data_IF_030151266469
#
_entry.id   IF_030151266469
#
_cell.length_a   1.000
_cell.length_b   1.000
_cell.length_c   1.000
_cell.angle_alpha   90.00
_cell.angle_beta   90.00
_cell.angle_gamma   90.00
#
_symmetry.space_group_name_H-M   'P 1'
#
loop_
_entity.id
_entity.type
_entity.pdbx_description
1 polymer ?
#
# COMPACT_ATOMS: atom_id res chain seq x y z
N UNK A 1 23.53 -5.87 -25.95
CA UNK A 1 23.46 -7.14 -25.49
C UNK A 1 22.67 -7.80 -26.17
N UNK A 2 22.94 -8.84 -26.31
CA UNK A 2 21.74 -10.16 -26.98
C UNK A 2 20.86 -10.24 -25.97
N UNK A 3 19.70 -10.90 -26.29
CA UNK A 3 18.82 -11.50 -25.10
C UNK A 3 19.10 -12.12 -24.41
N UNK A 4 19.42 -13.42 -25.11
CA UNK A 4 19.92 -14.67 -24.04
C UNK A 4 21.19 -13.89 -22.99
N UNK A 5 21.96 -13.13 -23.04
CA UNK A 5 23.27 -12.74 -22.38
C UNK A 5 22.77 -11.46 -21.77
N UNK A 6 21.19 -11.31 -21.69
CA UNK A 6 20.96 -10.14 -20.84
C UNK A 6 20.07 -11.37 -19.93
N UNK A 7 19.03 -12.26 -20.05
CA UNK A 7 18.79 -13.27 -19.61
C UNK A 7 19.76 -14.04 -18.53
N UNK A 8 20.97 -14.35 -18.85
CA UNK A 8 22.02 -15.44 -17.86
C UNK A 8 22.45 -14.11 -16.75
N UNK A 9 22.77 -13.22 -17.29
CA UNK A 9 23.73 -11.63 -16.66
C UNK A 9 22.86 -11.30 -15.35
N UNK A 10 21.32 -11.19 -15.64
CA UNK A 10 20.38 -10.85 -14.59
C UNK A 10 19.54 -11.26 -14.08
N UNK A 11 19.54 -12.48 -14.33
CA UNK A 11 18.66 -13.84 -13.79
C UNK A 11 18.96 -13.61 -12.13
N UNK A 12 20.25 -13.58 -11.58
CA UNK A 12 20.40 -13.21 -10.15
C UNK A 12 19.79 -12.37 -9.76
N UNK A 13 20.01 -11.55 -10.01
CA UNK A 13 19.22 -10.14 -10.02
C UNK A 13 17.76 -9.94 -9.65
N UNK A 14 17.10 -10.35 -10.80
CA UNK A 14 15.74 -10.55 -10.93
C UNK A 14 15.19 -12.18 -9.42
N UNK A 15 15.84 -12.82 -9.84
CA UNK A 15 15.29 -14.02 -8.26
C UNK A 15 15.92 -12.99 -7.05
N UNK A 16 17.04 -12.53 -6.84
CA UNK A 16 16.58 -11.62 -5.55
C UNK A 16 16.15 -10.37 -5.13
N UNK A 17 15.23 -10.10 -6.48
CA UNK A 17 14.24 -8.70 -6.07
C UNK A 17 12.74 -9.81 -6.12
N UNK A 18 12.70 -10.68 -6.99
CA UNK A 18 11.17 -11.66 -6.65
C UNK A 18 10.88 -12.25 -5.74
N UNK A 19 12.24 -13.10 -4.86
CA UNK A 19 12.55 -13.75 -3.74
C UNK A 19 11.55 -13.18 -2.67
N UNK A 20 11.44 -11.80 -2.27
CA UNK A 20 10.92 -11.14 -1.01
C UNK A 20 9.51 -10.86 -1.41
N UNK A 21 9.22 -11.36 -2.89
CA UNK A 21 7.33 -11.21 -2.55
C UNK A 21 6.66 -12.87 -2.96
N UNK A 22 7.88 -14.04 -3.14
CA UNK A 22 7.24 -15.00 -3.11
C UNK A 22 6.25 -16.14 -2.46
N UNK A 23 5.72 -15.24 -1.25
CA UNK A 23 4.83 -15.19 -0.57
C UNK A 23 3.26 -14.85 -1.08
N UNK A 24 3.44 -13.98 -1.77
CA UNK A 24 2.10 -13.11 -2.72
C UNK A 24 1.41 -13.78 -3.87
N UNK A 25 2.45 -14.21 -4.90
CA UNK A 25 2.61 -14.56 -5.95
C UNK A 25 3.45 -15.45 -6.38
N UNK A 26 3.01 -16.45 -6.83
CA UNK A 26 3.72 -17.72 -7.56
C UNK A 26 5.42 -16.91 -7.77
N UNK A 27 6.48 -17.65 -7.63
CA UNK A 27 7.98 -17.13 -7.56
C UNK A 27 8.39 -17.27 -8.93
N UNK A 28 7.99 -18.13 -10.12
CA UNK A 28 8.02 -18.21 -11.40
C UNK A 28 7.20 -17.16 -11.98
N UNK A 29 6.31 -16.43 -11.58
CA UNK A 29 5.46 -15.57 -12.43
C UNK A 29 5.87 -13.98 -11.65
N UNK A 30 6.43 -14.42 -10.75
CA UNK A 30 7.32 -13.14 -10.22
C UNK A 30 8.89 -12.86 -10.78
N UNK A 31 9.43 -13.71 -10.88
CA UNK A 31 10.84 -14.16 -12.16
C UNK A 31 10.36 -13.64 -13.60
N UNK A 32 9.11 -14.14 -14.06
CA UNK A 32 8.46 -13.97 -15.59
C UNK A 32 8.33 -12.59 -15.72
N UNK A 33 7.75 -11.45 -14.77
CA UNK A 33 7.36 -10.18 -14.83
C UNK A 33 8.52 -9.17 -14.41
N UNK A 34 10.00 -9.82 -13.26
CA UNK A 34 10.88 -9.36 -13.54
C UNK A 34 11.16 -9.17 -14.20
N UNK A 35 11.62 -10.22 -15.31
CA UNK A 35 12.49 -10.10 -16.49
C UNK A 35 11.61 -8.97 -17.39
N UNK A 36 10.12 -8.68 -17.77
CA UNK A 36 9.49 -8.01 -18.46
C UNK A 36 9.99 -6.51 -17.95
N UNK A 37 10.10 -5.88 -16.59
CA UNK A 37 10.44 -5.06 -16.05
C UNK A 37 12.53 -4.76 -16.32
N UNK A 38 12.80 -5.56 -16.32
CA UNK A 38 14.16 -5.77 -17.36
C UNK A 38 14.31 -5.70 -18.64
N UNK A 39 13.63 -5.70 -19.03
CA UNK A 39 13.43 -5.67 -20.87
C UNK A 39 13.01 -4.21 -21.11
N UNK A 40 12.38 -3.77 -20.34
CA UNK A 40 11.72 -2.02 -20.09
C UNK A 40 12.59 -1.27 -19.51
N UNK A 41 13.67 -1.68 -18.63
CA UNK A 41 14.66 -1.39 -18.30
C UNK A 41 16.31 -1.14 -19.43
N UNK A 42 16.13 -2.34 -20.03
CA UNK A 42 17.26 -2.36 -21.22
C UNK A 42 16.65 -1.01 -22.60
N UNK A 43 15.42 -1.18 -22.41
CA UNK A 43 14.81 0.36 -23.48
C UNK A 43 14.92 1.43 -23.23
N UNK A 44 14.99 1.68 -21.99
CA UNK A 44 14.99 3.47 -21.84
C UNK A 44 16.18 3.77 -20.88
N UNK A 45 17.32 2.65 -21.43
CA UNK A 45 18.62 2.72 -20.23
C UNK A 45 19.32 3.56 -21.00
N UNK A 46 19.83 5.20 -20.55
CA UNK A 46 20.72 6.03 -21.21
C UNK A 46 22.26 5.67 -20.36
N UNK A 47 23.02 5.51 -21.26
CA UNK A 47 24.24 5.31 -20.88
C UNK A 47 25.20 6.09 -20.11
N UNK A 48 24.67 7.50 -20.90
CA UNK A 48 25.80 8.51 -20.72
C UNK A 48 25.01 9.73 -19.40
N UNK A 49 24.32 8.60 -18.36
CA UNK A 49 24.15 8.85 -17.16
C UNK A 49 25.29 8.53 -15.87
N UNK A 50 26.37 8.07 -16.63
CA UNK A 50 27.37 7.68 -15.89
C UNK A 50 26.76 6.69 -14.63
N UNK A 51 25.36 5.74 -14.42
CA UNK A 51 24.86 5.13 -13.85
C UNK A 51 25.48 3.52 -14.20
N UNK A 52 25.02 2.57 -13.13
CA UNK A 52 25.25 0.99 -13.68
C UNK A 52 24.24 0.83 -14.24
N UNK A 53 24.02 -0.54 -15.12
CA UNK A 53 22.74 -0.54 -15.84
C UNK A 53 21.68 -1.19 -14.80
N UNK A 54 22.64 -2.50 -13.77
CA UNK A 54 21.66 -2.95 -12.73
C UNK A 54 21.25 -1.97 -11.73
N UNK A 55 21.57 -0.79 -11.26
CA UNK A 55 20.65 0.19 -10.51
C UNK A 55 19.47 0.82 -11.05
N UNK A 56 19.39 0.74 -12.47
CA UNK A 56 18.52 1.16 -13.25
C UNK A 56 17.64 0.12 -13.32
N UNK A 57 18.25 -1.08 -13.42
CA UNK A 57 16.82 -2.08 -14.19
C UNK A 57 16.26 -2.34 -12.45
N UNK A 58 17.01 -2.49 -11.35
CA UNK A 58 16.42 -2.95 -10.35
C UNK A 58 15.27 -2.23 -9.75
N UNK A 59 15.26 -0.86 -9.78
CA UNK A 59 13.58 -0.30 -10.46
C UNK A 59 12.73 -0.78 -11.23
N UNK A 60 12.98 -0.55 -12.35
CA UNK A 60 11.72 -1.41 -13.53
C UNK A 60 11.20 -2.77 -13.02
N UNK A 61 12.33 -3.72 -12.56
CA UNK A 61 12.15 -4.51 -12.20
C UNK A 61 11.23 -5.21 -10.64
N UNK A 62 11.98 -4.37 -9.77
CA UNK A 62 10.74 -3.90 -8.51
C UNK A 62 9.01 -3.49 -8.93
N UNK A 63 9.80 -2.42 -9.81
CA UNK A 63 8.14 -1.70 -10.40
C UNK A 63 7.05 -3.10 -10.91
N UNK A 64 7.80 -3.38 -11.73
CA UNK A 64 6.98 -4.68 -12.84
C UNK A 64 6.37 -5.54 -11.47
N UNK A 65 6.82 -6.49 -10.51
CA UNK A 65 7.17 -7.05 -9.68
C UNK A 65 6.09 -6.93 -8.93
N UNK A 66 6.24 -5.27 -8.32
CA UNK A 66 4.83 -4.83 -7.59
C UNK A 66 3.52 -4.54 -8.17
N UNK A 67 3.55 -4.28 -9.13
CA UNK A 67 1.88 -4.03 -10.65
C UNK A 67 1.73 -5.43 -10.69
N UNK A 68 2.43 -6.65 -10.25
CA UNK A 68 1.70 -7.77 -11.03
C UNK A 68 0.90 -8.33 -9.29
N UNK A 69 1.43 -8.31 -8.61
CA UNK A 69 1.08 -8.39 -7.05
C UNK A 69 -0.53 -7.38 -6.85
N UNK A 70 -0.18 -6.52 -7.00
CA UNK A 70 -0.96 -5.50 -7.18
C UNK A 70 -2.22 -6.43 -8.33
N UNK A 71 -2.22 -6.36 -9.35
CA UNK A 71 -3.10 -6.92 -10.05
C UNK A 71 -3.51 -8.58 -9.70
N UNK A 72 -3.45 -9.34 -9.33
CA UNK A 72 -3.84 -10.66 -8.62
C UNK A 72 -4.47 -10.33 -7.16
N UNK A 73 -4.24 -9.18 -6.29
CA UNK A 73 -4.80 -8.79 -5.61
C UNK A 73 -6.14 -8.19 -6.07
N UNK A 74 -6.32 -7.99 -7.03
CA UNK A 74 -7.75 -7.04 -7.46
C UNK A 74 -8.30 -8.10 -8.11
N UNK A 75 -7.81 -9.62 -8.91
CA UNK A 75 -8.35 -10.43 -9.73
C UNK A 75 -8.64 -11.25 -8.41
N UNK A 76 -8.58 -11.51 -7.19
CA UNK A 76 -8.62 -12.28 -6.21
C UNK A 76 -10.38 -11.80 -5.41
N UNK A 77 -10.16 -10.14 -5.23
CA UNK A 77 -11.77 -9.67 -5.07
C UNK A 77 -12.60 -9.59 -6.38
N UNK A 78 -12.36 -9.69 -7.32
CA UNK A 78 -13.02 -9.53 -8.59
C UNK A 78 -14.06 -10.96 -8.21
N UNK A 79 -13.33 -12.20 -7.89
CA UNK A 79 -14.09 -13.61 -7.77
C UNK A 79 -15.07 -13.72 -6.88
N UNK A 80 -15.27 -12.49 -6.08
CA UNK A 80 -16.56 -13.45 -4.78
C UNK A 80 -17.87 -12.48 -5.93
N UNK A 81 -18.32 -13.32 -6.33
CA UNK A 81 -20.07 -13.13 -6.76
C UNK A 81 -20.76 -11.99 -5.59
N UNK A 82 -21.04 -11.08 -6.24
CA UNK A 82 -21.74 -10.22 -5.28
C UNK A 82 -23.57 -10.90 -5.19
N UNK A 83 -23.35 -11.44 -4.08
CA UNK A 83 -25.05 -11.82 -3.85
C UNK A 83 -25.98 -11.02 -3.76
N UNK A 84 -26.86 -10.87 -4.80
CA UNK A 84 -27.75 -9.74 -4.90
C UNK A 84 -28.63 -9.48 -3.48
N UNK A 85 -29.34 -10.76 -3.18
CA UNK A 85 -29.72 -10.45 -1.31
C UNK A 85 -29.21 -9.90 -0.57
N UNK A 86 -28.41 -9.53 -0.59
CA UNK A 86 -27.52 -8.53 0.70
C UNK A 86 -28.50 -7.15 0.51
N UNK A 87 -28.62 -6.46 -0.91
CA UNK A 87 -29.20 -5.35 -1.07
C UNK A 87 -30.52 -4.84 -0.33
N UNK A 88 -31.03 -6.09 0.22
CA UNK A 88 -32.18 -5.96 0.75
C UNK A 88 -32.35 -5.30 2.35
N UNK A 89 -31.75 -5.36 2.75
CA UNK A 89 -31.44 -5.28 4.51
C UNK A 89 -31.62 -3.65 4.36
N UNK A 90 -32.49 -2.89 5.39
CA UNK A 90 -32.55 -1.62 5.83
C UNK A 90 -30.97 -0.83 5.94
N UNK A 91 -31.26 0.62 5.16
CA UNK A 91 -29.97 1.26 5.49
C UNK A 91 -29.84 1.60 7.06
N UNK A 92 -29.07 0.63 8.20
CA UNK A 92 -29.07 1.51 9.61
C UNK A 92 -27.37 2.67 9.29
N UNK A 93 -28.42 3.51 9.62
CA UNK A 93 -27.80 5.20 9.92
C UNK A 93 -27.43 4.51 11.28
N UNK A 94 -26.61 4.18 11.68
CA UNK A 94 -25.51 4.24 12.49
C UNK A 94 -25.29 5.68 13.08
N UNK A 95 -25.65 6.19 13.75
CA UNK A 95 -25.25 7.27 14.02
C UNK A 95 -23.97 6.92 15.30
N UNK A 96 -22.63 6.68 15.42
CA UNK A 96 -21.78 6.85 16.40
C UNK A 96 -21.71 7.65 17.53
N UNK A 97 -21.63 7.33 18.47
CA UNK A 97 -21.92 8.15 19.83
C UNK A 97 -20.57 8.44 20.21
N UNK A 98 -19.75 9.67 20.71
CA UNK A 98 -18.88 10.03 20.80
C UNK A 98 -17.57 9.28 21.81
N UNK A 99 -18.30 7.71 22.56
CA UNK A 99 -17.60 7.58 23.22
C UNK A 99 -17.00 6.46 22.86
N UNK A 100 -17.07 5.89 22.03
CA UNK A 100 -16.79 4.52 20.94
C UNK A 100 -15.32 5.04 20.54
N UNK A 101 -14.79 5.80 20.32
CA UNK A 101 -13.84 6.52 19.91
C UNK A 101 -12.84 6.33 20.74
N UNK A 102 -12.92 6.42 21.89
CA UNK A 102 -11.65 6.30 23.11
C UNK A 102 -10.94 5.49 23.29
N UNK A 103 -11.60 4.13 22.66
CA UNK A 103 -10.65 3.01 22.55
C UNK A 103 -9.50 3.08 21.89
N UNK A 104 -9.15 3.97 20.66
CA UNK A 104 -7.97 3.73 20.32
C UNK A 104 -5.80 4.01 21.08
N UNK A 105 -5.35 3.26 21.21
CA UNK A 105 -4.63 2.84 22.22
C UNK A 105 -3.96 3.97 23.18
N UNK A 106 -4.13 3.72 24.21
CA UNK A 106 -3.38 5.18 24.67
C UNK A 106 -1.62 4.18 25.15
N UNK A 107 -0.33 5.19 24.99
CA UNK A 107 1.08 5.53 25.44
C UNK A 107 1.73 5.21 24.33
N UNK A 108 2.43 6.38 23.96
CA UNK A 108 3.06 7.22 22.97
C UNK A 108 2.62 7.72 21.29
N UNK A 109 2.04 8.59 21.50
CA UNK A 109 1.23 9.63 20.47
C UNK A 109 2.04 10.64 21.07
N UNK A 110 2.80 11.56 20.06
CA UNK A 110 3.16 12.56 20.43
C UNK A 110 2.03 13.87 20.84
N UNK A 111 1.71 14.61 21.09
CA UNK A 111 0.64 15.86 21.31
C UNK A 111 0.63 16.39 19.70
N UNK A 112 1.71 16.34 18.85
CA UNK A 112 1.57 16.45 17.75
C UNK A 112 0.68 15.40 16.88
N UNK A 113 0.66 14.20 17.06
CA UNK A 113 -0.12 13.36 16.16
C UNK A 113 -1.23 12.91 16.58
N UNK A 114 -1.63 13.45 17.86
CA UNK A 114 -3.28 13.55 18.76
C UNK A 114 -3.82 14.47 17.50
N UNK A 115 -2.97 15.75 17.59
CA UNK A 115 -3.96 16.65 16.89
C UNK A 115 -3.97 16.48 15.05
N UNK A 116 -2.64 16.06 14.86
CA UNK A 116 -3.37 15.09 13.45
C UNK A 116 -4.05 14.05 12.96
N UNK A 117 -4.45 12.97 14.17
CA UNK A 117 -5.40 12.20 14.01
C UNK A 117 -6.77 13.10 14.35
N UNK A 118 -6.68 13.81 15.49
CA UNK A 118 -8.35 14.46 15.47
C UNK A 118 -8.49 15.05 14.13
N UNK A 119 -7.76 16.22 13.31
CA UNK A 119 -7.99 17.12 12.74
C UNK A 119 -8.21 16.33 11.18
N UNK A 120 -7.80 14.95 11.02
CA UNK A 120 -7.77 14.09 9.80
C UNK A 120 -8.92 12.95 9.80
N UNK A 121 -8.93 12.61 11.03
CA UNK A 121 -10.03 11.54 11.47
C UNK A 121 -11.20 11.84 11.67
N UNK A 122 -11.03 12.52 12.78
CA UNK A 122 -12.61 12.87 13.80
C UNK A 122 -13.38 14.57 12.41
N UNK A 123 -12.14 15.13 12.21
CA UNK A 123 -12.98 16.74 11.40
C UNK A 123 -12.74 16.48 10.30
N UNK A 124 -12.07 15.90 9.72
CA UNK A 124 -12.29 15.53 8.12
C UNK A 124 -11.60 16.29 7.33
N UNK A 125 -10.53 17.08 8.11
CA UNK A 125 -9.57 18.34 7.54
C UNK A 125 -8.65 17.71 6.50
N UNK A 126 -7.83 18.27 5.02
CA UNK A 126 -7.47 18.19 4.19
C UNK A 126 -5.99 18.08 4.82
N UNK A 127 -4.49 17.22 4.41
CA UNK A 127 -3.31 17.62 4.20
C UNK A 127 -2.57 19.12 4.97
N UNK A 128 -3.23 19.53 3.52
CA UNK A 128 -2.90 21.17 3.40
C UNK A 128 -3.41 22.36 4.75
N UNK A 129 -4.87 21.57 4.92
CA UNK A 129 -5.32 22.42 6.23
C UNK A 129 -4.71 22.32 7.52
N UNK A 130 -4.21 21.05 7.87
CA UNK A 130 -3.80 20.66 9.01
C UNK A 130 -1.92 21.22 9.14
N UNK A 131 -1.55 21.47 8.10
CA UNK A 131 -0.50 21.77 7.60
C UNK A 131 -0.48 23.34 8.05
N UNK A 132 -0.95 24.10 7.92
CA UNK A 132 -1.07 25.52 7.86
C UNK A 132 -2.30 25.60 9.53
N UNK A 133 -2.57 24.83 9.97
CA UNK A 133 -3.40 24.70 11.37
C UNK A 133 -1.83 24.31 12.60
N UNK A 134 -1.39 23.51 12.23
CA UNK A 134 -0.59 23.03 12.90
C UNK A 134 1.24 23.51 13.20
N UNK A 135 1.43 24.88 12.21
CA UNK A 135 2.33 25.49 11.79
C UNK A 135 3.38 24.41 11.66
N UNK A 136 3.33 23.49 10.75
CA UNK A 136 3.70 22.12 10.08
C UNK A 136 4.02 22.12 8.91
N UNK A 137 5.14 21.79 7.82
CA UNK A 137 5.36 21.71 6.43
C UNK A 137 3.66 20.47 6.32
N UNK A 138 3.22 20.54 5.31
CA UNK A 138 2.69 19.04 4.50
C UNK A 138 3.27 17.78 4.78
N UNK A 139 4.45 17.90 4.53
CA UNK A 139 5.04 16.26 4.38
C UNK A 139 5.01 15.77 5.77
N UNK A 140 5.06 17.05 6.66
CA UNK A 140 4.94 16.01 8.25
C UNK A 140 3.99 15.61 8.13
N UNK A 141 2.93 16.05 7.96
CA UNK A 141 1.46 15.75 8.30
C UNK A 141 1.56 14.38 7.34
N UNK A 142 1.74 14.22 6.53
CA UNK A 142 1.87 12.92 6.02
C UNK A 142 2.25 11.82 6.00
N UNK A 143 3.60 12.29 6.56
CA UNK A 143 4.27 11.06 7.47
C UNK A 143 3.38 10.68 8.78
N UNK A 144 3.33 11.60 9.48
CA UNK A 144 2.24 11.12 11.00
C UNK A 144 1.05 10.80 10.00
N UNK A 145 0.23 11.25 9.42
CA UNK A 145 -0.85 10.36 8.65
C UNK A 145 -0.31 8.42 8.22
N UNK A 146 0.40 8.30 7.70
CA UNK A 146 1.82 7.28 8.00
C UNK A 146 1.93 6.47 8.80
N UNK A 147 2.67 6.87 9.70
CA UNK A 147 2.25 6.50 10.81
C UNK A 147 1.20 6.00 11.92
N UNK A 148 0.07 6.66 11.93
CA UNK A 148 -1.27 6.81 12.66
C UNK A 148 -1.44 5.43 11.74
N UNK A 149 -2.20 5.36 10.22
CA UNK A 149 -2.03 4.51 9.44
C UNK A 149 -1.56 3.12 9.89
N UNK A 150 -0.36 3.06 10.15
CA UNK A 150 0.73 1.66 10.25
C UNK A 150 0.44 1.08 12.04
N UNK A 151 0.32 2.48 12.69
CA UNK A 151 -0.44 1.66 14.08
C UNK A 151 -1.67 1.73 14.53
N UNK A 152 -2.49 1.92 13.78
CA UNK A 152 -4.09 1.52 12.83
C UNK A 152 -3.92 -0.02 12.80
N UNK A 153 -3.17 -0.26 11.51
CA UNK A 153 -2.78 -1.48 10.83
C UNK A 153 -2.75 -2.76 11.80
N UNK A 154 -1.59 -2.19 12.58
CA UNK A 154 -0.93 -2.74 13.57
C UNK A 154 -1.97 -3.50 15.07
N UNK A 155 -2.80 -2.71 14.75
CA UNK A 155 -3.99 -3.18 16.23
C UNK A 155 -4.99 -3.95 15.04
N UNK A 156 -4.50 -5.14 14.87
CA UNK A 156 -5.34 -5.98 13.75
C UNK A 156 -6.82 -6.44 14.02
N UNK A 157 -6.91 -6.41 15.84
CA UNK A 157 -8.27 -6.33 16.34
C UNK A 157 -9.34 -4.86 16.37
N UNK A 158 -8.97 -3.85 15.98
CA UNK A 158 -9.43 -2.59 15.66
C UNK A 158 -9.63 -2.39 14.35
N UNK A 159 -9.41 -2.98 13.70
CA UNK A 159 -9.70 -3.26 12.02
C UNK A 159 -10.71 -4.61 11.99
N UNK A 160 -10.52 -5.83 12.49
CA UNK A 160 -11.46 -6.60 12.23
C UNK A 160 -13.06 -6.40 12.77
N UNK A 161 -13.20 -5.63 13.56
CA UNK A 161 -14.09 -4.62 14.31
C UNK A 161 -14.95 -3.31 13.34
N UNK A 162 -13.80 -2.60 13.19
CA UNK A 162 -14.23 -1.79 11.83
C UNK A 162 -15.01 -2.26 10.55
N UNK A 163 -14.61 -3.53 10.40
CA UNK A 163 -14.62 -4.32 9.21
C UNK A 163 -15.90 -5.23 9.02
N UNK A 164 -16.26 -5.71 10.44
CA UNK A 164 -17.57 -6.27 11.15
C UNK A 164 -18.37 -5.38 11.53
N UNK A 165 -18.25 -4.68 11.63
CA UNK A 165 -19.22 -3.33 12.15
C UNK A 165 -19.98 -2.94 11.11
N UNK A 166 -19.73 -2.77 10.21
CA UNK A 166 -19.68 -3.14 8.66
C UNK A 166 -20.48 -4.28 7.80
N UNK A 167 -20.41 -5.15 8.72
CA UNK A 167 -21.44 -6.70 8.50
C UNK A 167 -22.30 -6.97 9.35
N UNK A 168 -22.63 -5.91 9.98
CA UNK A 168 -23.95 -5.87 11.01
C UNK A 168 -24.30 -4.66 10.89
N UNK A 169 -24.53 -4.13 9.50
CA UNK A 169 -25.16 -3.04 8.94
C UNK A 169 -25.70 -3.16 7.80
N UNK A 170 -25.85 -3.97 7.31
CA UNK A 170 -26.40 -4.62 6.03
C UNK A 170 -26.69 -6.31 6.04
#
# INVERSE_FOLDING_TARGET
MKMEELYQNYLPLVKSIAFRYKHRVSFEDLIQEGFLGLLEAKERFDSSKKVKFSTYAFYWIKKKILETIQKERIQSLDSVELNEEILESPIIEKTYESEDLEIFPGKNLTSLEQKVFKLYFQEGKTLSQIAKKLGVHREKVRQIKQLLLRKIKINQKLTENLYAVNRLSV
#
